data_IF_348724270919
#
_entry.id   IF_348724270919
#
_cell.length_a   1.000
_cell.length_b   1.000
_cell.length_c   1.000
_cell.angle_alpha   90.00
_cell.angle_beta   90.00
_cell.angle_gamma   90.00
#
_symmetry.space_group_name_H-M   'P 1'
#
loop_
_entity.id
_entity.type
_entity.pdbx_description
1 polymer ?
#
# COMPACT_ATOMS: atom_id res chain seq x y z
N UNK A 1 -66.90 82.60 -62.54
CA UNK A 1 -67.97 83.19 -62.24
C UNK A 1 -68.74 82.67 -61.75
N UNK A 2 -68.60 82.73 -59.95
CA UNK A 2 -69.73 81.98 -59.09
C UNK A 2 -70.39 80.66 -59.43
N UNK A 3 -70.60 79.73 -58.18
CA UNK A 3 -71.06 79.75 -56.75
C UNK A 3 -71.33 78.32 -56.20
N UNK A 4 -70.59 78.27 -54.59
CA UNK A 4 -70.65 77.23 -54.11
C UNK A 4 -72.46 76.77 -53.68
N UNK A 5 -72.13 75.56 -53.32
CA UNK A 5 -73.07 75.00 -52.19
C UNK A 5 -72.16 74.29 -51.77
N UNK A 6 -72.38 74.93 -49.82
CA UNK A 6 -72.10 73.74 -48.88
C UNK A 6 -72.67 72.85 -48.23
N UNK A 7 -72.22 71.36 -48.04
CA UNK A 7 -72.75 70.61 -47.48
C UNK A 7 -72.24 69.89 -46.34
N UNK A 8 -71.78 70.17 -45.61
CA UNK A 8 -71.13 69.64 -44.19
C UNK A 8 -72.18 68.29 -43.43
N UNK A 9 -71.04 67.15 -43.71
CA UNK A 9 -72.01 66.04 -43.13
C UNK A 9 -70.67 65.34 -42.06
N UNK A 10 -70.55 65.71 -40.98
CA UNK A 10 -69.58 64.97 -40.21
C UNK A 10 -70.09 63.53 -40.10
N UNK A 11 -69.46 62.14 -40.10
CA UNK A 11 -69.52 61.32 -39.53
C UNK A 11 -68.68 59.84 -39.36
N UNK A 12 -68.01 59.83 -38.59
CA UNK A 12 -67.15 58.97 -37.93
C UNK A 12 -66.14 57.87 -38.55
N UNK A 13 -64.93 57.90 -38.62
CA UNK A 13 -63.88 57.22 -38.60
C UNK A 13 -64.15 56.07 -38.57
N UNK A 14 -63.45 55.21 -39.46
CA UNK A 14 -63.60 53.84 -39.61
C UNK A 14 -62.28 53.38 -40.35
N UNK A 15 -61.07 53.30 -39.17
CA UNK A 15 -59.84 52.58 -39.68
C UNK A 15 -59.89 51.20 -39.90
N UNK A 16 -60.59 50.61 -41.32
CA UNK A 16 -60.20 50.00 -42.14
C UNK A 16 -59.37 49.10 -41.96
N UNK A 17 -58.77 48.36 -40.46
CA UNK A 17 -57.70 47.32 -40.02
C UNK A 17 -57.53 46.05 -41.09
N UNK A 18 -57.27 46.21 -42.74
CA UNK A 18 -56.72 45.22 -43.40
C UNK A 18 -55.42 45.05 -42.88
N UNK A 19 -55.43 44.08 -41.76
CA UNK A 19 -54.33 42.93 -41.17
C UNK A 19 -54.89 41.30 -41.68
N UNK A 20 -55.23 41.09 -42.72
CA UNK A 20 -54.80 39.62 -42.62
C UNK A 20 -53.70 39.15 -43.41
N UNK A 21 -52.47 38.91 -43.21
CA UNK A 21 -51.49 37.84 -43.92
C UNK A 21 -51.49 36.57 -42.87
N UNK A 22 -52.44 35.81 -42.99
CA UNK A 22 -52.50 34.58 -42.58
C UNK A 22 -51.18 33.87 -43.17
N UNK A 23 -50.29 33.42 -42.44
CA UNK A 23 -49.09 32.29 -43.19
C UNK A 23 -49.68 31.39 -43.39
N UNK A 24 -49.29 30.50 -44.26
CA UNK A 24 -50.35 29.34 -44.65
C UNK A 24 -49.10 28.31 -43.43
N UNK A 25 -50.12 27.27 -43.30
CA UNK A 25 -49.02 26.39 -42.13
C UNK A 25 -48.22 25.50 -42.98
N UNK A 26 -48.37 25.08 -44.35
CA UNK A 26 -47.38 24.48 -45.28
C UNK A 26 -46.79 25.65 -46.20
N UNK A 27 -45.20 24.99 -46.16
CA UNK A 27 -44.25 26.17 -46.98
C UNK A 27 -43.41 25.29 -47.60
N UNK A 28 -43.41 25.71 -48.82
CA UNK A 28 -42.69 24.28 -50.10
C UNK A 28 -41.82 25.36 -50.89
N UNK A 29 -40.97 25.41 -50.84
CA UNK A 29 -39.36 26.28 -51.66
C UNK A 29 -38.74 24.97 -52.32
N UNK A 30 -38.22 25.65 -53.57
CA UNK A 30 -37.14 24.79 -54.37
C UNK A 30 -35.61 26.08 -54.35
N UNK A 31 -34.38 25.26 -54.28
CA UNK A 31 -33.74 26.10 -54.22
C UNK A 31 -32.30 25.27 -55.07
N UNK A 32 -31.70 25.83 -56.16
CA UNK A 32 -32.63 26.99 -56.35
C UNK A 32 -33.86 27.25 -57.18
N UNK A 33 -34.56 28.29 -57.08
CA UNK A 33 -35.76 28.45 -58.23
C UNK A 33 -35.56 28.05 -59.95
N UNK A 34 -34.32 28.62 -60.47
CA UNK A 34 -33.84 28.40 -61.59
C UNK A 34 -32.39 27.27 -61.32
N UNK A 35 -32.46 26.11 -62.38
CA UNK A 35 -31.61 25.14 -62.19
C UNK A 35 -31.01 24.63 -63.37
N UNK A 36 -29.53 25.50 -63.55
CA UNK A 36 -29.02 24.51 -64.36
C UNK A 36 -28.53 23.50 -64.22
N UNK A 37 -29.07 22.46 -65.84
CA UNK A 37 -28.93 21.25 -65.93
C UNK A 37 -27.56 20.63 -65.53
N UNK A 38 -27.77 19.29 -65.15
CA UNK A 38 -25.97 18.92 -65.33
C UNK A 38 -25.01 19.50 -64.04
N UNK A 39 -25.20 20.94 -63.71
CA UNK A 39 -24.10 21.89 -62.39
C UNK A 39 -24.90 21.90 -61.34
N UNK A 40 -26.23 22.77 -61.33
CA UNK A 40 -27.20 23.02 -59.98
C UNK A 40 -27.92 21.89 -59.43
N UNK A 41 -27.34 21.69 -58.05
CA UNK A 41 -28.03 20.71 -57.44
C UNK A 41 -29.63 21.58 -57.11
N UNK A 42 -30.74 20.67 -57.22
CA UNK A 42 -32.13 20.71 -56.90
C UNK A 42 -32.56 20.21 -55.45
N UNK A 43 -32.74 21.02 -54.60
CA UNK A 43 -33.23 20.85 -53.43
C UNK A 43 -34.64 21.69 -53.13
N UNK A 44 -35.63 20.78 -52.87
CA UNK A 44 -36.95 20.79 -52.93
C UNK A 44 -37.39 20.74 -51.48
N UNK A 45 -37.31 21.70 -50.62
CA UNK A 45 -38.48 21.64 -48.93
C UNK A 45 -39.35 21.91 -48.43
N UNK A 46 -40.27 21.07 -47.99
CA UNK A 46 -41.28 20.91 -47.58
C UNK A 46 -40.95 21.40 -46.30
N UNK A 47 -41.94 22.71 -45.76
CA UNK A 47 -42.13 22.53 -44.19
C UNK A 47 -43.32 22.50 -43.98
N UNK A 48 -43.50 22.01 -42.63
CA UNK A 48 -45.08 22.10 -42.01
C UNK A 48 -44.97 22.70 -40.54
N UNK A 49 -45.40 23.78 -40.62
CA UNK A 49 -45.82 24.23 -39.04
C UNK A 49 -46.89 23.80 -38.53
N UNK A 50 -46.94 23.31 -37.22
CA UNK A 50 -48.61 23.27 -36.87
C UNK A 50 -48.54 24.47 -35.86
N UNK A 51 -49.25 25.55 -36.49
CA UNK A 51 -50.03 26.22 -35.70
C UNK A 51 -50.83 26.34 -34.85
N UNK A 52 -50.86 25.32 -33.82
CA UNK A 52 -51.70 25.46 -32.89
C UNK A 52 -52.18 27.23 -32.44
N UNK A 53 -53.05 27.98 -33.43
CA UNK A 53 -53.69 28.83 -33.42
C UNK A 53 -54.70 28.51 -32.68
N UNK A 54 -54.55 29.42 -31.43
CA UNK A 54 -55.48 28.85 -30.00
C UNK A 54 -56.31 30.49 -31.53
N UNK A 55 -56.98 30.04 -32.03
CA UNK A 55 -58.35 30.79 -32.57
C UNK A 55 -59.20 31.23 -31.88
N UNK A 56 -59.40 32.29 -31.03
CA UNK A 56 -59.92 33.23 -30.67
C UNK A 56 -61.29 33.16 -31.05
N UNK A 57 -62.03 32.12 -31.88
CA UNK A 57 -63.29 32.45 -32.31
C UNK A 57 -64.07 31.41 -31.35
N UNK A 58 -65.16 32.33 -30.83
CA UNK A 58 -65.87 31.69 -29.43
C UNK A 58 -66.86 30.45 -30.13
N UNK A 59 -66.49 29.36 -31.19
CA UNK A 59 -67.69 28.52 -31.63
C UNK A 59 -66.71 27.06 -31.76
N UNK A 60 -65.78 26.86 -32.35
CA UNK A 60 -65.12 25.79 -32.54
C UNK A 60 -64.04 25.08 -32.25
N UNK A 61 -63.95 24.21 -31.44
CA UNK A 61 -62.55 23.45 -30.73
C UNK A 61 -61.52 23.49 -31.51
N UNK A 62 -60.35 24.21 -31.03
CA UNK A 62 -58.87 23.83 -31.67
C UNK A 62 -58.90 22.25 -31.91
N UNK A 63 -58.61 22.04 -33.26
CA UNK A 63 -58.94 20.12 -34.07
C UNK A 63 -57.25 19.93 -33.70
N UNK A 64 -57.21 19.57 -32.81
CA UNK A 64 -56.11 18.84 -31.83
C UNK A 64 -55.79 17.84 -32.78
N UNK A 65 -54.44 17.67 -33.56
CA UNK A 65 -53.72 17.27 -34.37
C UNK A 65 -53.39 15.72 -33.31
N UNK A 66 -53.92 14.14 -33.74
CA UNK A 66 -53.77 13.19 -33.52
C UNK A 66 -52.20 12.23 -34.28
N UNK A 67 -52.65 13.16 -35.52
CA UNK A 67 -50.98 12.24 -36.52
C UNK A 67 -51.07 13.26 -37.72
N UNK A 68 -50.07 12.86 -38.57
CA UNK A 68 -49.95 13.70 -39.75
C UNK A 68 -49.01 13.03 -40.50
N UNK A 69 -48.75 12.75 -41.94
CA UNK A 69 -47.60 12.53 -42.95
C UNK A 69 -47.63 13.90 -44.06
N UNK A 70 -46.44 13.24 -44.66
CA UNK A 70 -45.68 14.29 -45.58
C UNK A 70 -45.64 13.94 -46.37
N UNK A 71 -45.78 14.01 -48.00
CA UNK A 71 -44.99 14.06 -49.08
C UNK A 71 -44.42 14.58 -50.14
N UNK A 72 -43.84 14.56 -50.84
CA UNK A 72 -43.52 15.11 -52.17
C UNK A 72 -43.84 14.78 -53.42
N UNK A 73 -44.63 15.16 -54.27
CA UNK A 73 -44.85 14.29 -55.65
C UNK A 73 -44.56 15.37 -56.93
N UNK A 74 -44.48 14.60 -57.89
CA UNK A 74 -44.60 15.42 -59.04
C UNK A 74 -45.88 16.04 -59.76
N UNK A 75 -45.99 16.78 -60.79
CA UNK A 75 -46.66 17.11 -61.53
C UNK A 75 -47.68 15.86 -61.93
N UNK A 76 -47.24 15.06 -62.46
CA UNK A 76 -48.03 13.97 -63.20
C UNK A 76 -48.10 13.03 -61.69
N UNK A 77 -48.51 12.78 -60.58
CA UNK A 77 -48.85 12.53 -59.32
C UNK A 77 -47.94 11.25 -58.50
N UNK A 78 -46.61 11.49 -59.75
CA UNK A 78 -45.95 10.19 -59.00
C UNK A 78 -44.80 10.70 -57.35
N UNK A 79 -45.24 9.68 -56.64
CA UNK A 79 -44.40 10.31 -55.24
C UNK A 79 -43.14 10.01 -55.21
N UNK A 80 -42.28 11.01 -54.77
CA UNK A 80 -41.11 10.97 -54.76
C UNK A 80 -40.20 10.62 -53.70
N UNK A 81 -40.92 11.55 -52.37
CA UNK A 81 -40.55 11.06 -50.85
C UNK A 81 -41.74 11.39 -50.03
N UNK A 82 -41.81 10.83 -48.86
CA UNK A 82 -42.54 10.81 -47.56
C UNK A 82 -42.04 10.43 -45.86
N UNK A 83 -42.44 11.33 -45.13
CA UNK A 83 -42.12 11.14 -43.57
C UNK A 83 -43.14 11.12 -43.29
N UNK A 84 -43.38 10.25 -42.19
CA UNK A 84 -44.39 10.30 -41.16
C UNK A 84 -44.30 9.63 -39.59
N UNK A 85 -44.94 9.69 -38.81
CA UNK A 85 -44.37 9.50 -37.20
C UNK A 85 -43.41 8.46 -36.89
N UNK A 86 -43.72 7.24 -37.56
CA UNK A 86 -43.23 6.22 -36.63
C UNK A 86 -41.96 5.30 -38.40
N UNK A 87 -41.87 6.60 -39.12
CA UNK A 87 -41.71 6.03 -40.56
C UNK A 87 -40.12 7.16 -40.30
N UNK A 88 -39.06 7.00 -41.11
CA UNK A 88 -37.83 7.82 -41.75
C UNK A 88 -38.32 8.50 -42.76
N UNK A 89 -37.65 9.86 -43.13
CA UNK A 89 -37.77 10.04 -44.29
C UNK A 89 -37.61 8.94 -45.74
N UNK A 90 -38.14 8.62 -46.59
CA UNK A 90 -37.62 7.53 -47.69
C UNK A 90 -37.30 7.94 -49.19
N UNK A 91 -37.01 8.56 -49.91
CA UNK A 91 -37.08 8.30 -50.93
C UNK A 91 -37.86 6.92 -51.82
N UNK A 92 -38.95 6.93 -52.51
CA UNK A 92 -40.29 6.45 -52.71
C UNK A 92 -39.99 6.02 -54.31
N UNK A 93 -39.49 7.15 -55.54
CA UNK A 93 -39.06 6.24 -56.63
C UNK A 93 -37.84 7.06 -57.15
N UNK A 94 -36.93 6.40 -57.55
CA UNK A 94 -35.25 6.90 -58.32
C UNK A 94 -34.73 7.17 -56.85
N UNK A 95 -34.30 6.08 -55.83
CA UNK A 95 -33.28 6.30 -54.53
C UNK A 95 -32.43 6.49 -54.70
N UNK A 96 -32.10 5.87 -55.74
CA UNK A 96 -30.16 5.99 -56.32
C UNK A 96 -29.97 7.05 -56.66
N UNK A 97 -30.67 8.14 -57.15
CA UNK A 97 -30.30 9.31 -57.59
C UNK A 97 -30.81 10.74 -56.61
N UNK A 98 -31.55 10.66 -55.17
CA UNK A 98 -31.93 11.52 -54.55
C UNK A 98 -31.70 11.30 -53.13
N UNK A 99 -31.02 12.72 -52.14
CA UNK A 99 -31.32 12.46 -51.09
C UNK A 99 -31.96 12.73 -50.52
N UNK A 100 -33.00 11.92 -49.31
CA UNK A 100 -34.00 12.25 -48.71
C UNK A 100 -34.03 12.49 -47.22
N UNK A 101 -34.18 13.54 -46.86
CA UNK A 101 -34.13 14.16 -45.50
C UNK A 101 -35.62 14.70 -44.35
N UNK A 102 -35.82 14.18 -43.66
CA UNK A 102 -36.61 14.48 -43.05
C UNK A 102 -37.55 13.99 -41.58
N UNK A 103 -37.98 14.97 -41.20
CA UNK A 103 -38.61 14.90 -39.38
C UNK A 103 -39.87 15.47 -39.18
N UNK A 104 -40.54 14.83 -38.19
CA UNK A 104 -41.55 15.18 -37.92
C UNK A 104 -41.95 15.54 -36.64
N UNK A 105 -42.00 16.93 -36.47
CA UNK A 105 -42.63 17.74 -35.15
C UNK A 105 -43.42 17.62 -35.44
N UNK A 106 -44.49 17.53 -33.91
CA UNK A 106 -45.60 17.72 -33.84
C UNK A 106 -45.77 19.21 -33.55
N UNK A 107 -44.81 19.72 -32.19
CA UNK A 107 -45.19 20.73 -31.49
C UNK A 107 -44.58 21.74 -32.43
N UNK A 108 -43.43 21.67 -33.28
CA UNK A 108 -42.76 22.88 -33.76
C UNK A 108 -43.04 22.44 -35.47
N UNK A 109 -42.03 23.05 -36.21
CA UNK A 109 -41.79 23.05 -37.38
C UNK A 109 -41.32 21.29 -38.02
N UNK A 110 -42.51 20.80 -38.65
CA UNK A 110 -41.56 19.72 -39.84
C UNK A 110 -41.41 19.82 -40.80
N UNK A 111 -40.13 18.95 -41.72
CA UNK A 111 -39.62 19.26 -42.74
C UNK A 111 -39.63 18.11 -43.62
N UNK A 112 -39.84 17.81 -45.05
CA UNK A 112 -39.29 17.06 -45.54
C UNK A 112 -38.48 18.18 -46.80
N UNK A 113 -37.63 17.00 -46.95
CA UNK A 113 -36.47 17.18 -47.90
C UNK A 113 -36.02 16.71 -48.89
N UNK A 114 -35.73 17.25 -49.91
CA UNK A 114 -35.31 16.06 -51.14
C UNK A 114 -33.99 17.24 -52.13
N UNK A 115 -32.96 16.57 -52.14
CA UNK A 115 -31.47 16.68 -52.75
C UNK A 115 -31.50 15.76 -53.93
N UNK A 116 -31.23 16.70 -55.17
CA UNK A 116 -30.73 15.88 -56.23
C UNK A 116 -28.93 16.62 -56.19
N UNK A 117 -28.19 15.53 -55.81
CA UNK A 117 -26.74 16.44 -55.94
C UNK A 117 -26.25 16.57 -57.46
N UNK A 118 -26.84 15.96 -58.60
CA UNK A 118 -26.60 16.23 -60.09
C UNK A 118 -27.50 16.09 -60.86
N UNK A 119 -28.51 16.92 -61.62
CA UNK A 119 -29.99 16.23 -62.21
C UNK A 119 -28.71 16.31 -63.69
N UNK A 120 -28.55 14.74 -63.62
CA UNK A 120 -28.68 14.26 -64.97
C UNK A 120 -30.12 13.68 -65.38
N UNK A 121 -30.85 14.53 -65.79
CA UNK A 121 -32.24 14.61 -65.98
C UNK A 121 -32.40 14.67 -67.66
N UNK A 122 -32.42 13.05 -68.46
CA UNK A 122 -32.63 13.02 -69.83
C UNK A 122 -34.11 13.04 -70.19
N UNK A 123 -35.22 13.18 -68.88
CA UNK A 123 -36.32 12.82 -69.40
C UNK A 123 -36.63 14.15 -69.02
N UNK A 124 -37.84 14.51 -69.68
CA UNK A 124 -38.63 15.82 -69.64
C UNK A 124 -39.36 15.89 -68.49
N UNK A 125 -38.50 17.00 -67.58
CA UNK A 125 -39.27 16.63 -66.13
C UNK A 125 -40.31 17.86 -66.41
N UNK A 126 -41.62 17.47 -65.19
CA UNK A 126 -42.01 18.16 -64.67
C UNK A 126 -41.50 19.09 -64.06
N UNK A 127 -41.68 20.37 -64.89
CA UNK A 127 -41.19 21.57 -63.63
C UNK A 127 -42.15 21.84 -62.64
N UNK A 128 -43.04 21.37 -62.23
CA UNK A 128 -44.25 21.22 -60.99
C UNK A 128 -44.20 20.10 -60.15
N UNK A 129 -43.63 20.19 -59.01
CA UNK A 129 -43.45 19.76 -57.48
C UNK A 129 -44.99 20.26 -56.63
N UNK A 130 -45.59 19.18 -55.94
CA UNK A 130 -46.12 19.06 -55.31
C UNK A 130 -45.97 18.77 -53.26
N UNK A 131 -46.15 19.65 -52.40
CA UNK A 131 -46.02 18.73 -51.16
C UNK A 131 -47.08 18.87 -50.53
N UNK A 132 -47.36 18.08 -50.01
CA UNK A 132 -48.90 17.43 -49.34
C UNK A 132 -48.74 17.07 -48.10
N UNK A 133 -49.32 17.76 -46.96
CA UNK A 133 -49.34 17.02 -46.11
C UNK A 133 -50.93 17.02 -45.33
N UNK A 134 -51.30 15.54 -44.91
CA UNK A 134 -52.48 14.94 -44.80
C UNK A 134 -52.50 14.50 -42.88
N UNK A 135 -53.41 15.46 -42.42
CA UNK A 135 -53.44 15.52 -40.81
C UNK A 135 -54.68 15.07 -40.59
N UNK A 136 -54.83 14.05 -39.36
CA UNK A 136 -55.44 13.53 -38.39
C UNK A 136 -55.73 14.11 -37.99
N UNK A 137 -56.95 14.27 -37.86
CA UNK A 137 -57.56 15.13 -36.06
C UNK A 137 -58.33 14.38 -35.21
N UNK A 138 -58.57 14.80 -33.53
CA UNK A 138 -58.95 13.83 -32.57
C UNK A 138 -60.69 13.84 -33.10
N UNK A 139 -61.12 14.27 -34.20
CA UNK A 139 -62.56 14.24 -34.13
C UNK A 139 -62.59 12.96 -35.46
N UNK A 140 -61.10 12.22 -36.05
CA UNK A 140 -61.40 11.13 -36.72
C UNK A 140 -61.79 11.72 -38.46
N UNK A 141 -61.41 13.47 -38.63
CA UNK A 141 -61.84 13.48 -40.02
C UNK A 141 -60.41 14.00 -40.34
N UNK A 142 -60.07 13.82 -41.88
CA UNK A 142 -58.37 14.15 -42.31
C UNK A 142 -58.70 15.37 -43.13
N UNK A 143 -57.66 16.52 -42.72
CA UNK A 143 -57.53 17.49 -43.63
C UNK A 143 -56.12 17.33 -44.30
N UNK A 144 -56.41 17.69 -45.84
CA UNK A 144 -55.48 17.89 -46.79
C UNK A 144 -54.82 19.58 -47.01
N UNK A 145 -53.48 19.74 -46.37
CA UNK A 145 -52.82 20.59 -47.00
C UNK A 145 -52.10 20.40 -47.68
N UNK A 146 -51.73 21.37 -49.34
CA UNK A 146 -51.25 21.46 -50.38
C UNK A 146 -50.75 22.47 -50.56
N UNK A 147 -49.81 22.56 -51.60
CA UNK A 147 -49.05 23.74 -52.60
C UNK A 147 -47.83 23.19 -53.38
N UNK A 148 -47.77 23.93 -54.07
CA UNK A 148 -46.48 23.91 -55.17
C UNK A 148 -45.47 24.58 -55.30
N UNK A 149 -44.11 24.30 -56.11
CA UNK A 149 -43.32 24.97 -56.68
C UNK A 149 -43.03 24.62 -58.45
N UNK A 150 -43.00 25.93 -59.13
CA UNK A 150 -42.36 25.57 -60.10
C UNK A 150 -40.92 25.61 -60.29
N UNK A 151 -40.00 24.87 -60.77
CA UNK A 151 -38.64 24.92 -61.14
C UNK A 151 -38.11 25.17 -62.34
N UNK A 152 -37.50 26.12 -62.80
CA UNK A 152 -37.04 26.79 -64.38
C UNK A 152 -35.91 25.86 -64.35
N UNK A 153 -35.75 24.90 -65.58
CA UNK A 153 -34.46 24.23 -66.27
C UNK A 153 -34.02 24.89 -67.34
N UNK A 154 -32.73 25.91 -67.04
CA UNK A 154 -31.90 26.27 -67.88
C UNK A 154 -31.05 25.34 -68.40
N UNK A 155 -30.74 25.62 -69.65
CA UNK A 155 -29.42 24.49 -70.22
C UNK A 155 -28.33 25.36 -70.17
N UNK A 156 -27.47 24.87 -69.44
CA UNK A 156 -26.20 25.64 -69.51
C UNK A 156 -25.17 25.74 -70.46
N UNK A 157 -24.61 27.08 -70.09
CA UNK A 157 -23.52 27.16 -71.09
C UNK A 157 -22.01 26.90 -71.02
N UNK A 158 -21.57 26.91 -72.35
CA UNK A 158 -20.23 25.93 -72.35
C UNK A 158 -19.22 26.51 -71.21
N UNK A 159 -19.51 27.76 -70.85
CA UNK A 159 -18.72 28.39 -69.69
C UNK A 159 -19.38 27.88 -68.81
N UNK A 160 -20.25 28.25 -68.44
CA UNK A 160 -20.76 27.08 -67.22
C UNK A 160 -19.88 25.94 -67.18
N UNK A 161 -20.16 24.64 -68.06
CA UNK A 161 -19.32 23.44 -67.62
C UNK A 161 -18.56 23.36 -67.68
N UNK A 162 -17.05 24.27 -68.13
CA UNK A 162 -15.95 25.02 -68.07
C UNK A 162 -15.76 25.05 -66.32
N UNK A 163 -16.23 25.91 -65.80
CA UNK A 163 -15.98 26.53 -64.37
C UNK A 163 -16.42 25.12 -63.82
N UNK A 164 -17.78 24.38 -63.90
CA UNK A 164 -18.30 23.65 -62.99
C UNK A 164 -17.01 22.20 -63.15
N UNK A 165 -16.18 22.37 -64.28
CA UNK A 165 -15.73 20.89 -64.80
C UNK A 165 -13.80 21.22 -63.43
N UNK A 166 -13.35 22.39 -63.96
CA UNK A 166 -12.70 23.12 -63.28
C UNK A 166 -12.80 23.04 -61.32
N UNK A 167 -13.69 23.53 -60.98
CA UNK A 167 -14.35 23.00 -59.18
C UNK A 167 -14.42 21.70 -59.15
N UNK A 168 -14.64 20.76 -59.69
CA UNK A 168 -14.82 19.47 -59.36
C UNK A 168 -13.34 18.99 -59.74
N UNK A 169 -12.61 19.17 -60.19
CA UNK A 169 -10.73 18.90 -60.50
C UNK A 169 -10.19 19.26 -59.19
N UNK A 170 -10.87 20.40 -58.51
CA UNK A 170 -9.94 20.72 -57.76
C UNK A 170 -10.13 20.41 -56.18
N UNK A 171 -12.00 20.28 -56.03
CA UNK A 171 -11.87 18.89 -55.40
C UNK A 171 -11.67 17.78 -54.76
N UNK A 172 -11.56 16.96 -56.06
CA UNK A 172 -11.25 16.02 -56.17
C UNK A 172 -9.44 16.10 -55.74
N UNK A 173 -8.57 16.40 -56.20
CA UNK A 173 -7.34 17.21 -55.98
C UNK A 173 -7.30 17.50 -54.58
N UNK A 174 -7.69 18.31 -53.47
CA UNK A 174 -8.28 18.64 -52.22
C UNK A 174 -8.49 17.28 -51.35
N UNK A 175 -9.27 16.11 -51.94
CA UNK A 175 -10.05 15.34 -51.09
C UNK A 175 -8.43 14.15 -51.49
N UNK A 176 -7.91 14.36 -52.52
CA UNK A 176 -6.93 13.39 -52.61
C UNK A 176 -5.56 13.85 -51.86
N UNK A 177 -5.40 15.09 -51.52
CA UNK A 177 -4.47 15.38 -50.43
C UNK A 177 -4.95 15.05 -48.83
N UNK A 178 -6.34 15.58 -48.45
CA UNK A 178 -6.74 14.70 -47.09
C UNK A 178 -6.64 13.34 -47.43
N UNK A 179 -6.73 12.71 -48.21
CA UNK A 179 -6.44 11.37 -47.96
C UNK A 179 -5.03 10.85 -47.73
N UNK A 180 -4.12 11.76 -48.83
CA UNK A 180 -2.49 11.40 -48.02
C UNK A 180 -1.72 11.68 -46.68
N UNK A 181 -2.48 12.95 -46.23
CA UNK A 181 -1.93 12.89 -45.35
C UNK A 181 -2.82 12.44 -44.05
N UNK A 182 -4.23 12.02 -44.29
CA UNK A 182 -4.69 11.04 -43.12
C UNK A 182 -4.13 9.73 -43.48
N UNK A 183 -3.35 9.35 -44.61
CA UNK A 183 -2.47 7.82 -44.35
C UNK A 183 -1.37 8.15 -43.88
N UNK A 184 -0.65 9.50 -43.90
CA UNK A 184 0.51 9.68 -43.00
C UNK A 184 0.69 9.53 -41.88
N UNK A 185 -1.04 9.81 -40.93
CA UNK A 185 -1.49 9.95 -39.72
C UNK A 185 -1.41 8.58 -39.37
N UNK A 186 -2.21 7.90 -40.21
CA UNK A 186 -2.33 6.44 -40.09
C UNK A 186 -1.06 5.63 -39.75
N UNK A 187 0.05 6.11 -40.73
CA UNK A 187 1.21 5.27 -40.66
C UNK A 187 1.73 5.50 -39.61
N UNK A 188 2.20 6.82 -38.85
CA UNK A 188 2.91 7.73 -37.03
C UNK A 188 2.15 6.53 -36.45
N UNK A 189 0.75 6.70 -36.57
CA UNK A 189 0.20 6.26 -35.26
C UNK A 189 0.05 4.88 -35.20
N UNK A 190 0.44 4.02 -36.10
CA UNK A 190 0.61 2.50 -36.38
C UNK A 190 2.10 2.62 -35.84
N UNK A 191 3.17 3.23 -36.14
CA UNK A 191 4.65 2.94 -35.50
C UNK A 191 4.63 3.37 -34.13
N UNK A 192 4.07 4.29 -33.88
CA UNK A 192 3.55 4.77 -32.27
C UNK A 192 3.17 3.50 -31.75
N UNK A 193 2.38 2.85 -31.89
CA UNK A 193 1.30 1.57 -31.47
C UNK A 193 2.09 0.26 -31.39
N UNK A 194 3.56 -0.03 -32.49
CA UNK A 194 4.29 -1.03 -32.35
C UNK A 194 5.28 -0.53 -30.95
N UNK A 195 5.84 0.63 -30.94
CA UNK A 195 6.94 1.34 -29.96
C UNK A 195 6.08 1.10 -28.27
N UNK A 196 4.63 1.50 -28.72
CA UNK A 196 4.24 1.64 -27.32
C UNK A 196 3.99 -0.17 -26.79
N UNK A 197 3.68 -1.11 -27.83
CA UNK A 197 3.59 -2.23 -27.57
C UNK A 197 4.90 -2.91 -27.01
N UNK A 198 5.98 -2.43 -27.85
CA UNK A 198 7.10 -3.42 -27.19
C UNK A 198 7.99 -2.87 -25.87
N UNK A 199 6.84 -1.70 -25.64
CA UNK A 199 7.77 -1.31 -24.24
C UNK A 199 6.92 -1.64 -23.05
N UNK A 200 5.58 -2.22 -23.48
CA UNK A 200 4.43 -2.52 -22.37
C UNK A 200 5.00 -4.13 -22.61
N UNK A 201 5.59 -4.89 -23.35
CA UNK A 201 5.86 -6.37 -22.94
C UNK A 201 7.82 -6.14 -22.35
N UNK A 202 8.19 -4.73 -22.38
CA UNK A 202 9.19 -5.09 -21.53
C UNK A 202 9.32 -4.93 -20.29
N UNK A 203 7.94 -3.85 -20.08
CA UNK A 203 7.85 -3.63 -18.57
C UNK A 203 7.08 -5.18 -17.98
N UNK A 204 6.15 -5.80 -18.76
CA UNK A 204 5.86 -7.09 -18.37
C UNK A 204 6.64 -8.11 -18.10
N UNK A 205 7.99 -8.15 -18.80
CA UNK A 205 8.99 -8.85 -18.50
C UNK A 205 9.80 -8.68 -17.15
N UNK A 206 9.78 -7.50 -16.96
CA UNK A 206 10.27 -6.62 -15.90
C UNK A 206 9.12 -7.17 -14.51
N UNK A 207 8.23 -6.97 -14.60
CA UNK A 207 7.23 -7.42 -13.80
C UNK A 207 7.44 -8.56 -13.03
N UNK A 208 7.95 -9.72 -14.43
CA UNK A 208 7.42 -11.44 -13.79
C UNK A 208 8.97 -11.59 -13.11
N UNK A 209 10.28 -10.60 -13.77
CA UNK A 209 11.19 -10.85 -12.89
C UNK A 209 11.34 -10.83 -11.31
N UNK A 210 10.65 -9.36 -11.09
CA UNK A 210 10.57 -8.84 -10.30
C UNK A 210 9.13 -9.80 -9.01
N UNK A 211 8.51 -10.49 -9.58
CA UNK A 211 7.84 -11.51 -8.84
C UNK A 211 8.81 -12.96 -8.49
N UNK A 212 9.64 -13.20 -9.40
CA UNK A 212 10.35 -14.50 -9.25
C UNK A 212 11.51 -13.72 -7.52
N UNK A 213 12.14 -12.38 -7.88
CA UNK A 213 13.06 -12.24 -6.86
C UNK A 213 12.54 -12.14 -5.55
N UNK A 214 10.92 -11.66 -5.71
CA UNK A 214 9.86 -11.63 -4.44
C UNK A 214 9.70 -13.03 -3.90
N UNK A 215 9.69 -13.63 -4.64
CA UNK A 215 9.52 -15.20 -4.16
C UNK A 215 10.67 -15.68 -3.64
N UNK A 216 11.60 -15.42 -4.11
CA UNK A 216 12.99 -15.80 -3.54
C UNK A 216 13.53 -15.57 -2.27
N UNK A 217 13.28 -14.36 -1.75
CA UNK A 217 13.25 -13.33 -0.94
C UNK A 217 12.41 -13.67 0.40
N UNK A 218 10.96 -14.29 -0.40
CA UNK A 218 9.77 -14.87 0.79
C UNK A 218 10.82 -15.94 1.36
N UNK A 219 10.56 -16.92 0.64
CA UNK A 219 11.46 -18.12 0.82
C UNK A 219 12.55 -18.15 2.09
N UNK A 220 13.38 -17.53 1.71
CA UNK A 220 14.85 -17.18 2.26
C UNK A 220 14.01 -16.39 4.13
N UNK A 221 13.50 -15.20 4.24
CA UNK A 221 12.85 -15.07 4.98
C UNK A 221 12.02 -15.91 5.91
N UNK A 222 11.33 -17.18 4.97
CA UNK A 222 10.83 -18.35 5.28
C UNK A 222 12.11 -19.02 6.55
N UNK A 223 12.86 -19.34 6.10
CA UNK A 223 14.32 -20.16 6.33
C UNK A 223 15.08 -19.47 7.66
N UNK A 224 15.20 -17.98 7.72
CA UNK A 224 15.30 -16.96 8.80
C UNK A 224 14.50 -17.31 10.24
N UNK A 225 13.04 -17.14 9.92
CA UNK A 225 11.84 -17.66 10.74
C UNK A 225 11.91 -18.98 11.34
N UNK A 226 12.57 -19.81 10.13
CA UNK A 226 12.93 -21.33 11.62
C UNK A 226 14.41 -21.48 12.18
N UNK A 227 15.11 -21.00 12.02
CA UNK A 227 16.73 -20.80 12.36
C UNK A 227 16.57 -20.28 13.57
N UNK A 228 15.40 -18.69 13.81
CA UNK A 228 15.23 -17.98 14.72
C UNK A 228 14.46 -18.94 15.70
N UNK A 229 14.04 -19.67 15.38
CA UNK A 229 13.04 -20.46 16.22
C UNK A 229 13.59 -21.52 16.70
N UNK A 230 14.94 -22.24 16.16
CA UNK A 230 15.59 -22.92 16.43
C UNK A 230 16.67 -22.85 17.72
N UNK A 231 17.30 -21.31 17.41
CA UNK A 231 17.93 -20.64 18.04
C UNK A 231 17.40 -20.39 20.14
N UNK A 232 16.15 -19.71 19.23
CA UNK A 232 14.96 -19.69 20.78
C UNK A 232 15.04 -21.12 21.40
N UNK A 233 14.60 -22.22 20.94
CA UNK A 233 14.85 -23.47 21.56
C UNK A 233 15.95 -24.01 22.44
N UNK A 234 16.97 -23.97 21.63
CA UNK A 234 18.67 -23.88 21.80
C UNK A 234 18.90 -23.22 23.28
N UNK A 235 18.41 -21.80 23.49
CA UNK A 235 18.78 -21.07 24.41
C UNK A 235 18.16 -21.65 25.39
N UNK A 236 16.80 -21.72 25.80
CA UNK A 236 16.23 -22.39 26.35
C UNK A 236 16.41 -23.90 27.18
N UNK A 237 17.76 -24.49 26.31
CA UNK A 237 17.76 -25.69 27.11
C UNK A 237 19.41 -24.94 27.60
N UNK A 238 20.14 -23.86 27.16
CA UNK A 238 21.42 -23.58 27.83
C UNK A 238 20.83 -22.70 28.76
N UNK A 239 19.67 -22.28 29.47
CA UNK A 239 19.26 -21.95 30.48
C UNK A 239 19.06 -23.02 31.52
N UNK A 240 18.19 -23.38 31.01
CA UNK A 240 18.34 -24.68 31.95
C UNK A 240 19.71 -25.65 32.30
N UNK A 241 20.46 -25.82 31.65
CA UNK A 241 21.60 -26.84 32.28
C UNK A 241 22.47 -25.51 33.05
N UNK A 242 22.65 -23.67 32.17
CA UNK A 242 23.62 -23.25 33.43
C UNK A 242 22.60 -22.85 34.63
N UNK A 243 21.30 -23.25 35.08
CA UNK A 243 20.77 -23.13 36.44
C UNK A 243 21.58 -24.47 37.13
N UNK A 244 21.17 -25.76 35.98
CA UNK A 244 21.63 -26.64 36.97
C UNK A 244 23.35 -26.76 37.45
N UNK A 245 23.70 -25.84 36.81
CA UNK A 245 25.49 -25.92 37.17
C UNK A 245 25.85 -24.62 38.16
N UNK A 246 24.73 -23.78 37.98
CA UNK A 246 24.65 -22.96 39.89
C UNK A 246 24.36 -23.69 40.74
N UNK A 247 23.40 -24.36 40.69
CA UNK A 247 22.65 -25.27 41.91
C UNK A 247 23.92 -25.96 42.43
N UNK A 248 24.70 -26.80 41.39
CA UNK A 248 25.53 -27.24 42.12
C UNK A 248 26.87 -26.53 42.21
N UNK A 249 27.40 -25.57 41.57
CA UNK A 249 28.18 -24.47 42.57
C UNK A 249 27.99 -24.08 43.61
N UNK A 250 27.08 -23.82 44.07
CA UNK A 250 26.23 -23.54 45.38
C UNK A 250 26.43 -24.16 46.12
N UNK A 251 25.76 -25.86 46.11
CA UNK A 251 26.45 -27.11 47.04
C UNK A 251 27.94 -26.81 47.40
N UNK A 252 28.93 -26.98 46.44
CA UNK A 252 30.21 -26.98 46.55
C UNK A 252 30.69 -26.23 47.14
N UNK A 253 29.74 -25.00 47.25
CA UNK A 253 30.39 -23.49 48.49
C UNK A 253 30.09 -24.06 49.89
N UNK A 254 29.02 -24.36 50.09
CA UNK A 254 28.45 -25.26 51.14
C UNK A 254 29.25 -26.24 51.85
N UNK A 255 29.86 -27.56 51.08
CA UNK A 255 30.43 -27.76 51.53
C UNK A 255 32.30 -27.65 51.86
N UNK A 256 32.82 -26.72 50.73
CA UNK A 256 33.84 -26.07 51.20
C UNK A 256 34.01 -24.97 52.46
N UNK A 257 32.77 -25.03 52.74
CA UNK A 257 32.28 -23.57 54.03
C UNK A 257 32.79 -24.39 55.22
N UNK A 258 32.33 -25.84 55.03
CA UNK A 258 31.93 -26.80 56.25
C UNK A 258 33.36 -27.28 56.79
N UNK A 259 34.58 -28.04 55.08
CA UNK A 259 35.81 -28.37 55.12
C UNK A 259 36.64 -27.48 56.07
N UNK A 260 36.01 -25.85 55.61
CA UNK A 260 37.24 -24.61 56.35
C UNK A 260 37.27 -24.31 58.16
N UNK A 261 35.75 -24.77 58.26
CA UNK A 261 35.15 -25.07 59.72
C UNK A 261 36.04 -25.76 60.89
N UNK A 262 35.84 -27.46 60.24
CA UNK A 262 36.39 -28.43 60.86
C UNK A 262 37.82 -28.27 60.27
N UNK A 263 38.63 -27.87 59.47
CA UNK A 263 39.87 -27.30 59.72
C UNK A 263 40.50 -26.57 60.88
N UNK A 264 39.76 -25.48 60.81
CA UNK A 264 40.34 -24.61 62.15
C UNK A 264 39.86 -25.17 63.33
N UNK A 265 38.94 -25.98 63.83
CA UNK A 265 39.05 -27.04 64.95
C UNK A 265 39.79 -27.81 65.35
N UNK A 266 40.60 -28.43 63.93
CA UNK A 266 41.95 -29.17 64.40
C UNK A 266 43.12 -28.60 64.44
N UNK A 267 43.33 -27.38 64.60
CA UNK A 267 44.35 -26.20 64.80
C UNK A 267 44.87 -26.42 66.59
N UNK A 268 44.72 -27.56 66.58
CA UNK A 268 45.35 -27.51 68.85
C UNK A 268 46.82 -26.63 68.61
N UNK A 269 47.05 -25.28 69.72
CA UNK A 269 48.33 -24.88 69.77
C UNK A 269 49.34 -26.21 70.35
N UNK A 270 50.32 -26.23 69.73
CA UNK A 270 51.66 -27.21 70.12
C UNK A 270 52.46 -26.48 70.08
N UNK A 271 53.41 -26.70 71.44
CA UNK A 271 54.39 -26.06 71.50
C UNK A 271 55.55 -26.82 72.02
N UNK A 272 56.81 -27.24 71.17
CA UNK A 272 57.80 -27.76 71.96
C UNK A 272 59.26 -27.13 72.32
N UNK A 273 59.91 -27.47 73.31
CA UNK A 273 60.92 -27.36 73.74
C UNK A 273 62.30 -27.98 73.44
N UNK A 274 63.26 -27.97 73.45
CA UNK A 274 64.64 -28.66 73.27
C UNK A 274 65.65 -28.55 73.92
N UNK A 275 66.20 -29.26 74.44
CA UNK A 275 67.09 -29.27 75.39
C UNK A 275 67.18 -28.15 76.53
N UNK A 276 66.50 -28.63 77.65
CA UNK A 276 66.11 -28.09 78.92
C UNK A 276 67.66 -28.80 79.67
N UNK A 277 68.66 -27.87 79.92
CA UNK A 277 69.81 -28.35 80.35
C UNK A 277 69.53 -28.15 82.13
N UNK A 278 69.82 -29.30 82.24
CA UNK A 278 70.04 -29.39 83.85
C UNK A 278 71.08 -29.79 84.37
N UNK A 279 71.83 -29.76 83.59
CA UNK A 279 73.30 -29.73 83.85
C UNK A 279 73.94 -30.89 85.15
N UNK A 280 74.96 -30.69 85.77
CA UNK A 280 75.43 -31.63 86.78
C UNK A 280 74.92 -32.12 87.73
N UNK A 281 74.79 -32.93 89.01
CA UNK A 281 74.06 -32.38 90.48
C UNK A 281 74.66 -31.54 90.97
N UNK A 282 76.59 -31.10 91.10
CA UNK A 282 76.88 -30.30 91.61
C UNK A 282 76.37 -28.72 91.73
N UNK A 283 75.60 -28.81 90.49
CA UNK A 283 74.71 -27.59 90.60
C UNK A 283 73.33 -28.05 91.49
N UNK A 284 73.03 -28.83 91.71
CA UNK A 284 71.86 -29.11 92.45
C UNK A 284 71.55 -28.37 93.77
N UNK A 285 70.37 -27.96 93.94
CA UNK A 285 70.11 -27.54 95.63
C UNK A 285 69.92 -28.60 96.54
N UNK A 286 70.01 -28.63 97.67
CA UNK A 286 69.60 -29.83 98.48
C UNK A 286 68.26 -29.25 98.83
N UNK A 287 67.11 -30.03 98.97
CA UNK A 287 65.73 -30.24 99.09
C UNK A 287 65.67 -30.79 100.71
N UNK A 288 66.58 -30.48 101.72
CA UNK A 288 66.65 -30.77 103.22
C UNK A 288 65.86 -32.01 103.65
N UNK A 289 65.30 -32.63 102.77
CA UNK A 289 64.94 -34.32 102.72
C UNK A 289 65.94 -35.23 102.09
N UNK A 290 65.88 -36.51 103.11
CA UNK A 290 66.63 -37.61 102.26
C UNK A 290 67.77 -37.60 101.40
N UNK A 291 68.77 -36.82 101.18
CA UNK A 291 69.41 -36.04 100.62
C UNK A 291 69.48 -35.59 99.69
N UNK A 292 67.94 -35.64 98.87
CA UNK A 292 67.90 -34.75 97.55
C UNK A 292 67.93 -33.52 97.19
N UNK A 293 68.51 -33.65 96.35
CA UNK A 293 69.15 -32.66 95.31
C UNK A 293 68.34 -32.21 94.38
N UNK A 294 68.07 -30.96 93.67
CA UNK A 294 67.75 -30.95 92.31
C UNK A 294 67.49 -29.49 91.70
N UNK A 295 67.27 -29.28 90.93
CA UNK A 295 67.66 -28.16 89.78
C UNK A 295 66.20 -27.53 89.45
N UNK A 296 65.53 -26.46 89.47
CA UNK A 296 64.61 -26.24 88.85
C UNK A 296 64.72 -25.09 87.77
N UNK A 297 64.05 -25.84 86.37
CA UNK A 297 64.33 -24.80 85.44
C UNK A 297 63.13 -24.46 85.05
N UNK A 298 62.88 -23.10 85.07
CA UNK A 298 61.32 -22.06 84.68
C UNK A 298 61.54 -21.89 82.74
N UNK A 299 60.45 -22.25 82.19
CA UNK A 299 60.06 -22.71 80.85
C UNK A 299 58.89 -21.96 80.82
N UNK A 300 59.17 -20.52 79.10
CA UNK A 300 57.73 -19.74 79.32
C UNK A 300 57.35 -20.03 77.84
N UNK A 301 56.12 -20.45 77.31
CA UNK A 301 55.46 -20.55 76.31
C UNK A 301 56.17 -19.66 75.23
N UNK A 302 56.50 -19.79 73.92
CA UNK A 302 56.46 -18.40 73.26
C UNK A 302 55.03 -17.55 73.12
N UNK A 303 53.95 -18.64 73.05
CA UNK A 303 52.75 -17.87 73.18
C UNK A 303 51.73 -18.54 74.22
N UNK A 304 51.21 -17.46 75.09
CA UNK A 304 50.10 -18.43 76.05
C UNK A 304 49.26 -18.98 75.44
N UNK A 305 49.27 -20.14 76.18
CA UNK A 305 47.78 -21.55 75.93
C UNK A 305 46.72 -20.96 76.61
N UNK A 306 45.25 -20.71 75.93
CA UNK A 306 43.60 -20.09 75.81
C UNK A 306 43.47 -21.35 77.51
N UNK A 307 44.23 -22.51 77.57
CA UNK A 307 43.69 -23.45 79.53
C UNK A 307 45.45 -23.92 79.80
N UNK A 308 45.55 -24.76 80.80
CA UNK A 308 46.56 -24.87 81.00
C UNK A 308 47.23 -26.42 80.34
N UNK A 309 48.46 -26.47 79.83
CA UNK A 309 48.15 -27.46 78.67
C UNK A 309 48.67 -28.63 79.75
N UNK A 310 48.44 -29.63 78.69
CA UNK A 310 49.39 -31.11 79.21
C UNK A 310 50.79 -30.94 78.38
N UNK A 311 51.98 -31.24 79.69
CA UNK A 311 53.46 -31.48 79.42
C UNK A 311 53.93 -32.50 79.74
N UNK A 312 54.05 -32.79 78.66
CA UNK A 312 54.80 -34.43 78.17
C UNK A 312 56.42 -33.82 78.00
N UNK A 313 57.40 -35.03 79.08
CA UNK A 313 58.88 -34.58 78.94
C UNK A 313 59.51 -36.39 78.60
N UNK A 314 61.06 -36.11 77.97
CA UNK A 314 61.58 -37.40 77.93
C UNK A 314 62.86 -36.96 78.01
N UNK A 315 63.82 -38.10 79.33
CA UNK A 315 64.91 -37.66 79.20
C UNK A 315 65.66 -37.83 77.67
N UNK A 316 66.41 -36.89 77.53
CA UNK A 316 67.69 -37.11 76.33
C UNK A 316 68.75 -37.13 76.89
N UNK A 317 69.58 -37.04 77.84
CA UNK A 317 71.27 -36.96 78.03
C UNK A 317 71.06 -37.20 79.13
N UNK A 318 71.74 -38.17 79.69
CA UNK A 318 71.79 -38.70 80.82
C UNK A 318 73.49 -39.29 81.06
N UNK A 319 74.24 -38.31 81.82
CA UNK A 319 75.56 -39.18 82.11
C UNK A 319 75.80 -39.23 83.49
N UNK A 320 75.63 -40.57 83.95
CA UNK A 320 76.20 -40.54 85.16
C UNK A 320 77.31 -41.49 85.54
N UNK A 321 78.56 -41.50 87.18
CA UNK A 321 79.57 -42.62 86.83
C UNK A 321 79.05 -44.07 87.14
N UNK A 322 79.54 -44.91 86.85
CA UNK A 322 79.58 -46.14 86.37
C UNK A 322 79.95 -46.91 87.81
N UNK A 323 80.58 -45.47 88.87
CA UNK A 323 80.23 -46.65 90.26
C UNK A 323 79.86 -45.90 91.38
N UNK A 324 78.43 -45.80 90.77
CA UNK A 324 77.37 -44.97 91.68
C UNK A 324 76.02 -45.73 90.85
N UNK A 325 75.27 -45.53 92.29
CA UNK A 325 73.89 -46.23 91.96
C UNK A 325 73.09 -45.22 91.28
N UNK A 326 72.43 -45.68 89.93
CA UNK A 326 71.51 -44.49 89.01
C UNK A 326 70.21 -44.22 89.92
N UNK A 327 70.27 -43.28 90.67
CA UNK A 327 68.63 -42.04 91.45
C UNK A 327 68.61 -41.29 90.03
N UNK A 328 67.54 -40.91 89.81
CA UNK A 328 67.56 -39.78 88.81
C UNK A 328 65.82 -39.82 88.93
N UNK A 329 65.39 -38.88 89.01
CA UNK A 329 63.88 -38.06 88.85
C UNK A 329 63.98 -36.58 88.01
N UNK A 330 62.59 -36.69 86.62
CA UNK A 330 62.56 -35.56 86.39
C UNK A 330 60.55 -35.37 86.32
N UNK A 331 60.17 -34.37 86.73
CA UNK A 331 59.14 -34.05 86.33
C UNK A 331 58.66 -32.69 86.75
N UNK A 332 57.49 -32.31 85.75
CA UNK A 332 57.16 -30.57 85.61
C UNK A 332 56.03 -30.24 87.01
N UNK A 333 56.41 -29.21 87.36
CA UNK A 333 55.53 -28.25 88.26
C UNK A 333 54.98 -27.63 88.37
N UNK A 334 54.05 -26.39 89.03
CA UNK A 334 53.39 -24.89 88.29
C UNK A 334 53.12 -25.20 87.08
N UNK A 335 52.95 -25.90 86.16
CA UNK A 335 51.85 -25.71 84.97
C UNK A 335 51.01 -24.90 84.86
N UNK A 336 51.13 -23.24 84.19
CA UNK A 336 49.72 -22.84 83.75
C UNK A 336 50.45 -22.33 82.26
N UNK A 337 49.20 -21.77 81.90
CA UNK A 337 49.05 -20.82 80.48
C UNK A 337 50.16 -20.16 79.93
N UNK A 338 51.30 -19.58 80.71
CA UNK A 338 52.41 -18.97 80.20
C UNK A 338 53.84 -19.74 79.94
N UNK A 339 53.45 -20.83 81.17
CA UNK A 339 54.69 -21.57 81.10
C UNK A 339 54.62 -23.06 82.65
N UNK A 340 55.69 -23.32 82.80
CA UNK A 340 55.64 -24.45 83.84
C UNK A 340 57.51 -24.76 84.33
N UNK A 341 57.81 -25.01 85.59
CA UNK A 341 59.01 -25.72 85.88
C UNK A 341 59.24 -26.91 85.57
N UNK A 342 60.35 -27.34 85.33
CA UNK A 342 60.94 -28.77 84.98
C UNK A 342 62.15 -28.72 86.17
N UNK A 343 61.15 -30.27 86.87
CA UNK A 343 62.22 -30.01 87.77
C UNK A 343 63.30 -31.50 87.84
N UNK A 344 64.47 -31.35 87.95
CA UNK A 344 65.39 -32.13 87.79
C UNK A 344 66.25 -32.60 88.85
N UNK A 345 66.23 -33.86 89.49
CA UNK A 345 67.17 -34.34 90.49
C UNK A 345 67.77 -35.50 90.66
N UNK A 346 68.05 -35.84 91.62
CA UNK A 346 68.63 -37.25 92.61
C UNK A 346 68.57 -37.28 93.79
N UNK A 347 68.84 -38.46 94.37
CA UNK A 347 68.44 -38.43 96.13
C UNK A 347 69.87 -39.64 96.26
N UNK A 348 69.72 -39.66 97.44
CA UNK A 348 70.82 -40.81 98.61
C UNK A 348 72.05 -40.48 97.89
N UNK A 349 72.83 -39.69 97.47
CA UNK A 349 74.25 -39.36 97.17
C UNK A 349 74.95 -39.72 96.23
N UNK A 350 73.73 -40.09 95.20
CA UNK A 350 74.18 -40.04 93.71
C UNK A 350 74.93 -39.10 93.36
N UNK A 351 75.16 -38.61 92.25
CA UNK A 351 75.81 -38.08 90.94
C UNK A 351 75.27 -38.02 89.66
N UNK A 352 75.66 -36.52 89.46
CA UNK A 352 75.13 -36.64 88.36
C UNK A 352 75.58 -35.60 87.31
N UNK A 353 76.48 -36.13 86.01
CA UNK A 353 77.53 -35.15 85.42
C UNK A 353 77.28 -34.08 84.52
N UNK A 354 75.99 -34.52 83.89
CA UNK A 354 74.73 -34.11 83.36
C UNK A 354 73.68 -34.52 83.10
N UNK A 355 72.34 -34.17 82.89
CA UNK A 355 70.95 -34.12 82.53
C UNK A 355 70.00 -33.18 81.49
N UNK A 356 69.84 -33.84 80.32
CA UNK A 356 68.73 -32.67 79.58
C UNK A 356 67.47 -33.24 79.26
N UNK A 357 66.40 -32.75 79.12
CA UNK A 357 65.23 -33.00 79.26
C UNK A 357 64.64 -32.16 77.82
N UNK A 358 63.81 -32.99 77.11
CA UNK A 358 63.05 -32.73 75.87
C UNK A 358 61.75 -32.73 76.29
N UNK A 359 60.66 -31.01 76.04
CA UNK A 359 59.07 -31.39 76.34
C UNK A 359 58.21 -30.91 75.02
N UNK A 360 57.05 -31.59 75.28
CA UNK A 360 56.23 -30.86 74.52
C UNK A 360 54.91 -30.62 74.92
N UNK A 361 54.04 -29.43 75.36
CA UNK A 361 52.88 -28.80 75.61
C UNK A 361 52.02 -28.66 74.65
N UNK A 362 50.73 -29.19 74.75
CA UNK A 362 49.36 -29.42 74.10
C UNK A 362 48.18 -28.88 74.68
N UNK A 363 47.18 -28.23 74.44
CA UNK A 363 45.91 -28.07 74.72
C UNK A 363 45.14 -29.35 74.67
N UNK A 364 44.48 -30.74 75.71
CA UNK A 364 43.46 -31.72 75.05
C UNK A 364 42.41 -31.34 75.21
#
# INVERSE_FOLDING_TARGET
>A
MMTNLILVKVFLLWFGYTRFITASPISFAATPSSVRKVIDPLILNCTFQNTNTQVNTSDHMPAEIVDFYMYISKGDGTLLASVARNLPAEAIHDPDFMLVEGQMNYDNLSYLQITWPSTLFDKPIDNSYFCSVHVLIRSGYELTFQTNVTVSFLTPSYEDLIVYLYRQRRELEHKSRSINDLKKTLSKTSHDLASLKQGVMNCTSRLHQLSLELSSTSAATGTLNQDVAMINQTMYRVIFEANGTATYLHSLQSDVKELKLFHNELTTHVEQGVRVYCGGSNTFVSSGYEREMHLVVPIVFQKPFPKVPVVTFSLRILDVPKDEHLRVFAYTQNINSTGFEMVCGTWDGSFINAMDVDWTATVV
#
